data_IF_274842756726
#
_entry.id   IF_274842756726
#
_cell.length_a   1.000
_cell.length_b   1.000
_cell.length_c   1.000
_cell.angle_alpha   90.00
_cell.angle_beta   90.00
_cell.angle_gamma   90.00
#
_symmetry.space_group_name_H-M   'P 1'
#
loop_
_entity.id
_entity.type
_entity.pdbx_description
1 polymer ?
#
# COMPACT_ATOMS: atom_id res chain seq x y z
N UNK A 1 16.61 -8.80 17.62
CA UNK A 1 15.02 -8.75 17.76
C UNK A 1 14.11 -8.57 16.55
N UNK A 2 14.12 -8.92 15.34
CA UNK A 2 13.26 -8.88 14.76
C UNK A 2 11.73 -8.22 14.68
N UNK A 3 11.73 -7.01 13.97
CA UNK A 3 10.33 -6.23 14.56
C UNK A 3 9.06 -6.47 14.13
N UNK A 4 8.48 -7.64 14.42
CA UNK A 4 6.85 -8.15 14.16
C UNK A 4 6.18 -6.24 14.52
N UNK A 5 6.13 -5.88 12.74
CA UNK A 5 4.88 -4.54 12.97
C UNK A 5 3.83 -4.98 11.61
N UNK A 6 3.46 -6.10 11.81
CA UNK A 6 2.60 -6.67 10.97
C UNK A 6 0.97 -5.81 11.41
N UNK A 7 0.68 -5.25 12.41
CA UNK A 7 -0.51 -4.93 13.05
C UNK A 7 -0.56 -3.58 12.62
N UNK A 8 0.49 -2.89 11.99
CA UNK A 8 0.15 -1.53 11.98
C UNK A 8 -1.28 -0.64 10.14
N UNK A 9 -1.78 -0.04 11.12
CA UNK A 9 -3.22 0.21 9.97
C UNK A 9 -2.77 1.29 9.16
N UNK A 10 -2.98 0.47 8.09
CA UNK A 10 -2.55 1.64 6.95
C UNK A 10 -3.81 2.82 6.49
N UNK A 11 -4.84 1.61 6.24
CA UNK A 11 -6.27 2.61 5.60
C UNK A 11 -7.01 2.59 7.13
N UNK A 12 -6.94 3.94 7.43
CA UNK A 12 -7.50 4.22 8.87
C UNK A 12 -9.61 4.19 8.76
N UNK A 13 -9.55 4.60 7.82
CA UNK A 13 -11.17 4.87 7.01
C UNK A 13 -12.04 3.78 7.14
N UNK A 14 -11.33 2.25 5.84
CA UNK A 14 -11.75 1.33 5.95
C UNK A 14 -10.64 0.46 6.58
N UNK A 15 -10.24 0.41 8.26
CA UNK A 15 -9.32 -0.35 8.85
C UNK A 15 -8.61 -1.09 8.58
N UNK A 16 -8.16 -0.88 7.50
CA UNK A 16 -7.07 -1.97 6.78
C UNK A 16 -5.97 -2.15 7.41
N UNK A 17 -5.23 -3.02 7.62
CA UNK A 17 -4.30 -3.40 8.09
C UNK A 17 -2.43 -3.68 6.96
N UNK A 18 -1.16 -3.46 7.25
CA UNK A 18 -0.21 -3.95 6.84
C UNK A 18 -0.37 -4.89 6.16
N UNK A 19 -0.51 -6.00 7.01
CA UNK A 19 -0.76 -7.36 6.64
C UNK A 19 -1.59 -7.67 5.42
N UNK A 20 -2.55 -7.28 5.60
CA UNK A 20 -3.64 -7.60 4.39
C UNK A 20 -3.39 -6.47 3.66
N UNK A 21 -2.39 -5.69 3.06
CA UNK A 21 -1.82 -5.77 2.45
C UNK A 21 -0.85 -6.08 1.73
N UNK A 22 0.26 -6.63 2.70
CA UNK A 22 0.85 -7.61 1.84
C UNK A 22 0.75 -8.63 1.53
N UNK A 23 -0.24 -9.21 1.92
CA UNK A 23 -1.00 -10.66 1.51
C UNK A 23 -1.66 -10.14 0.17
N UNK A 24 -2.71 -9.37 -0.05
CA UNK A 24 -2.90 -9.08 -1.12
C UNK A 24 -2.05 -9.00 -2.82
N UNK A 25 -0.68 -8.15 -2.25
CA UNK A 25 0.26 -8.03 -3.14
C UNK A 25 1.32 -9.51 -3.30
N UNK A 26 1.28 -10.63 -2.16
CA UNK A 26 1.70 -11.88 -2.47
C UNK A 26 0.77 -12.36 -3.09
N UNK A 27 -0.72 -12.87 -3.09
CA UNK A 27 -1.98 -13.11 -3.79
C UNK A 27 -1.86 -12.46 -5.11
N UNK A 28 -1.24 -11.39 -5.78
CA UNK A 28 -1.02 -11.49 -7.09
C UNK A 28 -1.42 -9.85 -7.38
N UNK A 29 -1.26 -9.06 -6.38
CA UNK A 29 -1.79 -7.42 -6.62
C UNK A 29 -0.28 -6.89 -7.39
N UNK A 30 -0.48 -6.50 -8.08
CA UNK A 30 0.88 -5.93 -9.03
C UNK A 30 0.67 -4.12 -9.48
N UNK A 31 -0.70 -3.39 -8.91
CA UNK A 31 -0.96 -1.75 -9.38
C UNK A 31 -1.89 -2.19 -7.87
N UNK A 32 -1.63 -0.54 -8.49
CA UNK A 32 -2.72 -0.24 -6.80
C UNK A 32 -4.23 -0.06 -7.02
N UNK A 33 -4.59 -0.39 -8.02
CA UNK A 33 -6.35 -0.56 -8.49
C UNK A 33 -6.43 -1.92 -7.90
N UNK A 34 -5.41 -2.91 -8.33
CA UNK A 34 -5.45 -4.39 -7.69
C UNK A 34 -5.59 -4.65 -5.96
N UNK A 35 -4.82 -3.72 -5.35
CA UNK A 35 -4.59 -3.66 -3.94
C UNK A 35 -6.11 -3.02 -3.61
N UNK A 36 -6.51 -1.54 -4.71
CA UNK A 36 -7.90 -1.07 -3.92
C UNK A 36 -9.09 -1.67 -3.81
N UNK A 37 -8.97 -3.12 -5.25
CA UNK A 37 -10.31 -4.01 -5.56
C UNK A 37 -10.33 -4.96 -4.53
N UNK A 38 -9.09 -5.19 -3.93
CA UNK A 38 -8.71 -6.47 -3.23
C UNK A 38 -8.85 -6.95 -2.04
N UNK A 39 -8.67 -5.29 -1.31
CA UNK A 39 -8.40 -4.82 0.18
C UNK A 39 -9.67 -3.94 0.30
N UNK A 40 -10.14 -3.47 -0.60
CA UNK A 40 -11.16 -1.47 0.29
C UNK A 40 -9.97 -0.52 0.21
N UNK A 41 -8.69 -1.09 0.55
CA UNK A 41 -7.70 0.38 1.11
C UNK A 41 -8.05 1.26 -0.35
N UNK A 42 -7.81 2.65 -0.12
CA UNK A 42 -7.43 3.73 -1.06
C UNK A 42 -8.67 4.01 -1.47
N UNK A 43 -9.74 3.48 -1.36
CA UNK A 43 -11.17 3.68 -1.63
C UNK A 43 -11.88 4.62 -0.29
N UNK A 44 -12.88 5.44 -0.41
CA UNK A 44 -13.73 5.43 1.21
C UNK A 44 -13.54 7.42 1.06
N UNK A 45 -14.40 7.67 2.21
CA UNK A 45 -14.62 9.21 2.34
C UNK A 45 -13.76 10.26 2.79
N UNK A 46 -12.43 9.57 3.26
CA UNK A 46 -11.36 10.28 3.42
C UNK A 46 -9.97 10.42 2.19
N UNK A 47 -10.88 10.46 0.59
CA UNK A 47 -10.45 10.69 -0.20
C UNK A 47 -9.40 9.55 -1.09
N UNK A 48 -9.04 8.67 -0.15
CA UNK A 48 -7.96 7.61 -0.15
C UNK A 48 -6.69 8.57 -0.10
N UNK A 49 -6.32 8.71 1.33
CA UNK A 49 -5.39 9.53 1.95
C UNK A 49 -3.93 8.22 2.25
N UNK A 50 -4.46 7.37 2.35
CA UNK A 50 -3.43 6.03 2.38
C UNK A 50 -2.60 5.75 1.34
N UNK A 51 -3.38 5.72 0.01
CA UNK A 51 -2.59 5.39 -1.32
C UNK A 51 -1.17 6.02 -1.44
N UNK A 52 -0.86 7.37 -0.61
CA UNK A 52 0.91 7.88 -0.45
C UNK A 52 1.56 6.69 0.29
N UNK A 53 0.89 5.66 1.18
CA UNK A 53 1.71 4.34 1.94
C UNK A 53 1.85 3.36 1.02
N UNK A 54 0.57 2.97 0.34
CA UNK A 54 0.38 2.20 -0.78
C UNK A 54 1.45 2.20 -1.97
N UNK A 55 1.41 2.86 -2.53
CA UNK A 55 2.51 3.27 -3.74
C UNK A 55 3.57 2.77 -3.37
N UNK A 56 4.78 3.45 -2.70
CA UNK A 56 5.88 2.69 -2.17
C UNK A 56 6.05 1.58 -1.86
N UNK A 57 5.25 1.33 -0.76
CA UNK A 57 4.87 -0.01 -0.58
C UNK A 57 5.18 -1.30 -1.76
N UNK A 58 4.35 -1.18 -2.68
CA UNK A 58 4.25 -2.43 -4.20
C UNK A 58 5.20 -1.44 -4.98
N UNK A 59 5.66 -0.53 -4.89
CA UNK A 59 7.12 -0.39 -6.00
C UNK A 59 8.23 -1.20 -5.35
N UNK A 60 8.15 -0.94 -3.69
CA UNK A 60 9.15 -1.99 -2.85
C UNK A 60 9.19 -3.42 -3.39
N UNK A 61 8.09 -3.80 -3.09
CA UNK A 61 7.89 -5.18 -3.41
C UNK A 61 8.06 -5.86 -4.51
N UNK A 62 7.47 -5.24 -5.75
CA UNK A 62 8.08 -5.47 -7.03
C UNK A 62 9.56 -5.03 -7.53
N UNK A 63 10.03 -4.60 -7.18
CA UNK A 63 11.64 -4.43 -7.33
C UNK A 63 12.71 -5.06 -6.50
N UNK A 64 12.20 -5.07 -5.20
CA UNK A 64 12.56 -6.77 -4.03
C UNK A 64 12.48 -8.11 -3.62
N UNK A 65 11.17 -8.07 -4.53
CA UNK A 65 11.06 -9.71 -3.83
C UNK A 65 10.27 -9.50 -2.74
N UNK A 66 10.67 -8.04 -1.27
CA UNK A 66 9.95 -8.70 0.29
C UNK A 66 9.56 -6.89 0.15
N UNK A 67 9.46 -6.86 2.00
CA UNK A 67 8.89 -5.30 2.00
C UNK A 67 9.61 -4.89 2.91
N UNK A 68 9.50 -3.69 2.91
CA UNK A 68 10.41 -2.93 3.99
C UNK A 68 10.26 -2.95 5.53
N UNK A 69 11.19 -2.85 6.00
CA UNK A 69 10.49 -2.68 8.06
C UNK A 69 9.82 -1.53 8.15
N UNK A 70 9.95 -0.42 7.66
CA UNK A 70 8.95 0.68 7.88
C UNK A 70 8.62 1.37 6.59
N UNK A 71 7.01 2.21 6.74
CA UNK A 71 6.64 2.20 5.50
C UNK A 71 6.89 3.45 5.32
N UNK A 72 7.40 4.49 3.94
CA UNK A 72 7.43 5.53 3.58
C UNK A 72 6.29 6.24 2.96
N UNK A 73 6.20 7.33 3.47
CA UNK A 73 5.06 7.88 2.99
C UNK A 73 5.35 9.48 1.49
N UNK A 74 4.91 9.12 0.31
CA UNK A 74 5.56 9.77 -0.90
C UNK A 74 4.90 10.85 -0.69
N UNK A 75 5.64 12.16 -0.08
CA UNK A 75 5.10 13.42 0.74
C UNK A 75 5.20 14.37 -1.01
N UNK A 76 5.64 13.98 -1.87
CA UNK A 76 6.12 15.48 -3.18
C UNK A 76 4.67 15.57 -3.95
N UNK A 77 3.33 14.98 -2.74
CA UNK A 77 2.19 15.65 -3.76
C UNK A 77 1.99 15.71 -5.02
N UNK A 78 2.55 14.64 -5.74
CA UNK A 78 2.13 14.42 -6.89
C UNK A 78 1.19 13.12 -7.12
N UNK A 79 -0.09 13.07 -7.37
CA UNK A 79 -1.10 11.86 -7.28
C UNK A 79 -0.44 10.73 -8.07
N UNK A 80 -0.78 9.62 -7.93
CA UNK A 80 -0.23 8.54 -8.64
C UNK A 80 0.26 8.72 -10.54
N UNK A 81 1.26 8.64 -10.66
CA UNK A 81 1.28 9.66 -11.90
C UNK A 81 0.77 8.85 -13.37
N UNK A 82 0.01 9.72 -14.13
CA UNK A 82 -0.62 8.64 -15.45
C UNK A 82 0.48 7.76 -15.45
N UNK A 83 0.04 6.22 -15.62
CA UNK A 83 0.89 5.07 -16.20
C UNK A 83 0.94 5.69 -17.57
N UNK A 84 2.39 5.73 -18.21
CA UNK A 84 2.56 5.81 -19.42
C UNK A 84 2.16 4.90 -20.37
N UNK A 85 1.22 4.36 -20.87
CA UNK A 85 0.99 3.19 -22.15
C UNK A 85 2.36 3.81 -23.23
#
# INVERSE_FOLDING_TARGET
>A
MGAKKKSEIICRCNNISRETIEEAIRNGAHTLNDIFDTTSAGVGPCGGSCRRKLGPLLEYYLKNGTFPDKITEDLTGKGPGPKKD
#
